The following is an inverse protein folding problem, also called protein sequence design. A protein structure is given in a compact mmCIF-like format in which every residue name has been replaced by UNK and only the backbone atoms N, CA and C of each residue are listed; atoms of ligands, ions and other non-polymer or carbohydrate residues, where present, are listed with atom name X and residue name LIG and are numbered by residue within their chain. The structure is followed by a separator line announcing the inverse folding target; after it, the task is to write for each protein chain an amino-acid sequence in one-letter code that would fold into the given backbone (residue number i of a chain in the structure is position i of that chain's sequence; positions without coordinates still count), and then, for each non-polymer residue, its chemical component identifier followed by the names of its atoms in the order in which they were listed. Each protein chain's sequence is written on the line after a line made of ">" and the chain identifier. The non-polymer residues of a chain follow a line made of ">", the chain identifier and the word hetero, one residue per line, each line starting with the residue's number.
data_IF_907368092181
#
_entry.id   IF_907368092181
#
_cell.length_a   1.000
_cell.length_b   1.000
_cell.length_c   1.000
_cell.angle_alpha   90.00
_cell.angle_beta   90.00
_cell.angle_gamma   90.00
#
_symmetry.space_group_name_H-M   'P 1'
#
loop_
_entity.id
_entity.type
_entity.pdbx_description
1 polymer ?
#
# COMPACT_ATOMS: atom_id res chain seq x y z
N UNK A 1 -19.35 -6.54 -0.76
CA UNK A 1 -17.46 -7.22 -0.96
C UNK A 1 -17.29 -8.36 0.21
N UNK A 2 -17.34 -8.48 1.87
CA UNK A 2 -17.24 -9.24 2.41
C UNK A 2 -17.60 -10.38 1.93
N UNK A 3 -19.38 -10.85 1.77
CA UNK A 3 -19.44 -11.79 1.29
C UNK A 3 -19.12 -11.90 0.09
N UNK A 4 -18.56 -11.70 -0.95
CA UNK A 4 -18.01 -12.39 -2.56
C UNK A 4 -16.59 -12.98 -2.31
N UNK A 5 -15.78 -12.00 -1.29
CA UNK A 5 -14.81 -12.45 -1.01
C UNK A 5 -14.49 -13.31 0.00
N UNK A 6 -15.53 -13.95 0.78
CA UNK A 6 -15.43 -14.59 1.80
C UNK A 6 -15.24 -16.38 1.07
N UNK A 7 -15.84 -16.55 0.09
CA UNK A 7 -14.80 -17.78 -0.92
C UNK A 7 -14.11 -18.04 -1.19
N UNK A 8 -13.27 -16.97 -1.63
CA UNK A 8 -12.07 -16.97 -2.38
C UNK A 8 -10.46 -17.24 -1.43
N UNK A 9 -9.99 -17.82 -2.08
CA UNK A 9 -8.74 -18.61 -1.66
C UNK A 9 -7.54 -17.78 -1.47
N UNK A 10 -7.59 -16.98 -2.47
CA UNK A 10 -6.36 -15.74 -2.48
C UNK A 10 -6.68 -14.78 -2.85
N UNK A 11 -6.80 -13.64 -2.37
CA UNK A 11 -7.11 -12.30 -2.78
C UNK A 11 -5.81 -11.51 -2.98
N UNK A 12 -5.65 -10.44 -3.98
CA UNK A 12 -4.04 -9.72 -3.87
C UNK A 12 -5.58 -8.64 -4.25
N UNK A 13 -4.86 -7.56 -3.93
CA UNK A 13 -5.76 -6.28 -3.44
C UNK A 13 -4.35 -5.22 -4.37
N UNK A 14 -5.17 -4.25 -5.13
CA UNK A 14 -4.34 -2.67 -6.02
C UNK A 14 -5.07 -1.31 -5.04
N UNK A 15 -4.02 -1.03 -4.27
CA UNK A 15 -4.69 0.52 -3.93
C UNK A 15 -4.23 1.60 -4.97
N UNK A 16 -5.13 2.03 -5.51
CA UNK A 16 -4.70 3.08 -6.59
C UNK A 16 -5.71 4.08 -7.08
N UNK A 17 -6.24 4.94 -6.03
CA UNK A 17 -7.41 5.92 -5.79
C UNK A 17 -6.42 7.42 -5.23
N UNK A 18 -7.24 7.44 -4.21
CA UNK A 18 -6.88 8.83 -3.51
C UNK A 18 -5.78 8.77 -3.19
N UNK A 19 -4.92 9.33 -3.32
CA UNK A 19 -3.23 9.72 -2.82
C UNK A 19 -3.10 10.45 -1.41
N UNK A 20 -4.01 10.76 -0.84
CA UNK A 20 -4.06 11.03 0.90
C UNK A 20 -3.69 10.03 1.57
N UNK A 21 -2.85 10.38 2.44
CA UNK A 21 -2.28 9.53 3.67
C UNK A 21 -3.67 9.17 4.43
N UNK A 22 -4.81 9.54 4.80
CA UNK A 22 -5.40 9.56 5.73
C UNK A 22 -6.34 8.21 4.78
N UNK A 23 -6.36 8.58 3.42
CA UNK A 23 -7.33 7.56 2.62
C UNK A 23 -7.28 6.22 2.09
N UNK A 24 -5.77 6.06 1.82
CA UNK A 24 -4.90 5.18 1.66
C UNK A 24 -4.77 4.31 3.14
N UNK A 25 -4.39 4.95 3.96
CA UNK A 25 -4.06 3.98 5.26
C UNK A 25 -5.70 3.38 5.67
N UNK A 26 -7.00 4.31 5.57
CA UNK A 26 -8.10 3.69 6.16
C UNK A 26 -8.34 2.32 4.66
N UNK A 27 -8.11 2.48 3.53
CA UNK A 27 -8.23 1.30 2.53
C UNK A 27 -7.08 0.47 3.28
N UNK A 28 -5.59 0.62 3.24
CA UNK A 28 -5.04 -0.39 4.09
C UNK A 28 -5.88 -1.45 5.08
N UNK A 29 -6.05 -0.65 6.41
CA UNK A 29 -6.89 -1.04 7.58
C UNK A 29 -8.27 -1.90 7.44
N UNK A 30 -8.94 -1.03 6.16
CA UNK A 30 -10.35 -2.31 5.58
C UNK A 30 -9.97 -3.12 4.94
N UNK A 31 -8.90 -3.38 4.15
CA UNK A 31 -9.02 -4.33 3.05
C UNK A 31 -7.95 -5.47 3.30
N UNK A 32 -6.59 -5.13 4.41
CA UNK A 32 -6.27 -6.19 4.49
C UNK A 32 -6.62 -7.02 5.03
N UNK A 33 -7.91 -7.09 5.56
CA UNK A 33 -8.50 -8.21 6.30
C UNK A 33 -8.63 -9.68 5.51
N UNK A 34 -8.92 -9.29 4.24
CA UNK A 34 -9.16 -10.11 2.96
C UNK A 34 -7.75 -11.13 2.51
N UNK A 35 -7.21 -10.31 3.06
CA UNK A 35 -5.54 -10.90 2.59
C UNK A 35 -5.22 -12.26 3.51
N UNK A 36 -4.56 -13.51 2.89
CA UNK A 36 -3.90 -14.38 3.32
C UNK A 36 -2.68 -14.07 3.19
N UNK A 37 -1.87 -15.26 3.73
CA UNK A 37 -0.17 -14.97 4.04
C UNK A 37 0.20 -15.99 2.51
N UNK A 38 0.70 -15.13 2.16
CA UNK A 38 1.84 -15.48 0.63
C UNK A 38 1.04 -14.57 -0.58
N UNK A 39 0.23 -13.76 -0.22
CA UNK A 39 -0.74 -13.03 -1.08
C UNK A 39 -0.54 -11.73 -0.82
N UNK A 40 -0.38 -10.34 -1.27
CA UNK A 40 -0.13 -9.47 -1.54
C UNK A 40 -1.31 -8.09 -1.47
N UNK A 41 -0.84 -6.88 -1.15
CA UNK A 41 -1.40 -5.60 -1.27
C UNK A 41 -0.32 -4.95 -1.86
N UNK A 42 -1.00 -4.20 -3.37
CA UNK A 42 0.16 -2.95 -4.02
C UNK A 42 -0.47 -2.17 -3.82
N UNK A 43 0.46 -1.03 -3.23
CA UNK A 43 0.14 0.33 -2.97
C UNK A 43 0.66 1.41 -3.93
N UNK A 44 -0.02 1.36 -5.06
CA UNK A 44 0.54 2.83 -6.45
C UNK A 44 0.91 3.85 -5.51
N UNK A 45 1.86 4.68 -6.23
CA UNK A 45 2.51 6.18 -6.65
C UNK A 45 2.91 5.93 -5.05
N UNK A 46 3.15 5.11 -4.10
CA UNK A 46 4.59 5.59 -3.16
C UNK A 46 5.52 6.63 -3.82
N UNK A 47 5.90 6.86 -4.33
CA UNK A 47 6.89 7.20 -5.13
C UNK A 47 7.00 8.84 -4.67
N UNK A 48 5.70 9.01 -4.19
CA UNK A 48 5.17 10.47 -4.58
C UNK A 48 6.05 11.34 -2.74
N UNK A 49 6.45 10.36 -2.11
CA UNK A 49 7.28 10.51 -0.72
C UNK A 49 8.62 10.94 -1.29
N UNK A 50 8.87 10.63 -2.12
CA UNK A 50 10.51 11.27 -2.54
C UNK A 50 10.84 12.59 -3.74
N UNK A 51 9.51 12.77 -4.34
CA UNK A 51 8.90 14.57 -4.49
C UNK A 51 9.31 15.31 -3.76
N UNK A 52 9.90 16.84 -4.28
CA UNK A 52 10.06 17.87 -3.68
C UNK A 52 8.69 18.22 -2.72
N UNK A 53 8.97 19.06 -1.61
CA UNK A 53 7.77 19.12 -0.84
C UNK A 53 6.97 20.85 -1.89
N UNK A 54 5.96 20.56 -2.18
CA UNK A 54 5.06 21.51 -3.02
C UNK A 54 4.85 21.16 -4.74
N UNK A 55 5.33 19.57 -4.83
CA UNK A 55 5.60 19.53 -6.05
C UNK A 55 4.17 19.18 -6.58
N UNK A 56 2.92 18.66 -5.73
CA UNK A 56 1.90 18.61 -6.32
C UNK A 56 0.46 19.62 -5.90
N UNK A 57 1.33 21.10 -6.20
CA UNK A 57 0.61 22.10 -5.86
C UNK A 57 -1.00 22.27 -5.91
N UNK A 58 -1.42 21.53 -6.95
CA UNK A 58 -3.21 21.72 -6.91
C UNK A 58 -3.39 19.92 -6.49
N UNK A 59 -3.08 19.60 -6.45
CA UNK A 59 -3.50 18.48 -4.67
C UNK A 59 -3.21 18.25 -3.63
N UNK A 60 -4.61 17.48 -2.88
CA UNK A 60 -4.62 17.40 -1.43
C UNK A 60 -3.48 16.34 -0.80
N UNK A 61 -2.53 16.36 -1.57
CA UNK A 61 -1.02 15.40 -1.39
C UNK A 61 0.39 15.99 -1.39
N UNK A 62 0.99 15.44 -0.96
CA UNK A 62 2.42 16.55 -0.63
C UNK A 62 3.13 15.46 -0.41
N UNK A 63 4.59 15.57 -0.15
CA UNK A 63 5.53 15.14 0.79
C UNK A 63 5.26 15.23 2.10
N UNK A 64 5.14 14.03 3.02
CA UNK A 64 4.76 13.64 4.22
C UNK A 64 3.00 13.50 4.12
N UNK A 65 2.68 13.36 2.98
CA UNK A 65 0.94 13.25 3.13
C UNK A 65 0.82 12.40 2.08
N UNK A 66 0.70 11.39 1.86
CA UNK A 66 1.24 10.18 0.58
C UNK A 66 0.73 8.65 0.70
N UNK A 67 0.65 7.83 -0.07
CA UNK A 67 0.60 6.21 -0.55
C UNK A 67 1.38 5.83 0.52
N UNK A 68 2.66 6.52 0.69
CA UNK A 68 4.17 5.71 0.82
C UNK A 68 4.31 6.01 2.45
N UNK A 69 3.80 7.49 3.34
CA UNK A 69 3.56 8.01 4.24
C UNK A 69 2.30 7.04 5.02
N UNK A 70 1.01 6.31 4.39
CA UNK A 70 0.19 5.52 5.05
C UNK A 70 0.83 4.08 5.16
N UNK A 71 1.57 3.48 4.04
CA UNK A 71 2.23 2.48 4.42
C UNK A 71 3.13 2.26 5.63
N UNK A 72 3.84 2.81 5.43
CA UNK A 72 4.60 3.42 7.18
C UNK A 72 3.72 3.28 8.46
N UNK A 73 2.64 3.93 8.18
CA UNK A 73 1.66 3.87 9.66
C UNK A 73 1.44 3.03 9.84
N UNK A 74 0.99 1.97 8.51
CA UNK A 74 0.23 0.65 8.37
C UNK A 74 1.28 -0.24 9.09
N UNK A 75 2.18 -0.27 8.36
CA UNK A 75 3.02 -1.27 9.15
C UNK A 75 3.42 -0.80 10.45
N UNK A 76 3.70 -0.29 11.24
CA UNK A 76 4.18 0.00 12.60
C UNK A 76 3.14 -0.89 13.57
N UNK A 77 1.78 -0.98 13.19
CA UNK A 77 0.46 -1.55 13.49
C UNK A 77 0.57 -3.52 13.34
N UNK A 78 0.44 -3.28 11.82
CA UNK A 78 0.16 -4.53 11.07
C UNK A 78 1.39 -5.32 11.28
N UNK A 79 1.66 -6.41 12.16
CA UNK A 79 2.37 -6.86 11.65
C UNK A 79 2.29 -8.79 11.11
N UNK A 80 0.94 -8.26 10.54
CA UNK A 80 1.30 -9.56 9.37
C UNK A 80 1.57 -9.55 7.81
N UNK A 81 2.18 -8.11 7.44
CA UNK A 81 2.58 -7.52 6.68
C UNK A 81 4.04 -7.24 6.64
N UNK A 82 4.93 -7.18 5.27
CA UNK A 82 6.09 -6.70 5.11
C UNK A 82 6.17 -6.47 4.21
N UNK A 83 7.27 -5.02 3.61
CA UNK A 83 7.65 -4.73 2.33
C UNK A 83 8.56 -5.77 1.69
N UNK A 84 8.00 -6.22 0.43
CA UNK A 84 8.90 -7.17 -0.35
C UNK A 84 9.69 -6.38 -1.19
N UNK A 85 11.66 -6.30 -0.42
CA UNK A 85 12.19 -5.89 -1.32
C UNK A 85 12.75 -6.50 -2.47
N UNK A 86 12.27 -7.76 -2.30
CA UNK A 86 12.96 -8.97 -3.24
C UNK A 86 12.17 -8.39 -4.65
N UNK A 87 11.11 -8.13 -4.62
CA UNK A 87 10.33 -7.60 -6.22
C UNK A 87 11.08 -6.34 -6.69
N UNK A 88 10.87 -5.52 -5.76
CA UNK A 88 11.52 -4.09 -5.29
C UNK A 88 12.48 -4.02 -6.53
N UNK A 89 13.70 -4.73 -6.09
CA UNK A 89 15.08 -4.84 -6.95
C UNK A 89 14.69 -5.18 -8.28
N UNK A 90 14.23 -6.49 -8.23
CA UNK A 90 14.01 -7.23 -9.65
C UNK A 90 13.42 -5.89 -10.50
N UNK A 91 12.41 -5.11 -10.36
CA UNK A 91 12.10 -4.20 -11.39
C UNK A 91 12.99 -3.03 -11.40
N UNK A 92 13.83 -3.12 -10.76
CA UNK A 92 14.39 -1.91 -10.92
C UNK A 92 13.81 -0.18 -10.66
N UNK A 93 13.17 0.28 -11.53
CA UNK A 93 12.16 1.58 -11.64
C UNK A 93 11.17 0.83 -11.38
N UNK A 94 10.13 1.57 -10.33
CA UNK A 94 9.20 1.54 -10.36
C UNK A 94 8.53 2.19 -9.96
N UNK A 95 6.86 2.97 -9.34
CA UNK A 95 5.91 4.07 -8.96
C UNK A 95 5.45 3.49 -7.50
N UNK A 96 6.04 2.29 -7.27
CA UNK A 96 5.59 1.77 -5.53
C UNK A 96 6.51 1.35 -5.21
N UNK A 97 8.08 2.22 -4.85
CA UNK A 97 8.63 1.95 -3.58
C UNK A 97 8.28 1.64 -2.33
N UNK A 98 8.37 0.56 -1.44
CA UNK A 98 7.69 -0.02 -0.57
C UNK A 98 6.71 -0.15 -0.58
N UNK A 99 5.90 -0.32 -2.05
CA UNK A 99 4.58 -0.28 -1.88
C UNK A 99 4.01 -2.09 -2.18
N UNK A 100 4.95 -2.51 -2.11
CA UNK A 100 4.81 -4.50 -2.54
C UNK A 100 4.68 -4.97 -1.21
N UNK A 101 3.30 -4.81 -0.47
CA UNK A 101 3.50 -5.45 1.02
C UNK A 101 3.15 -6.97 0.62
N UNK A 102 3.70 -7.85 1.12
CA UNK A 102 3.54 -9.12 1.43
C UNK A 102 2.46 -9.55 2.78
N UNK A 103 1.85 -10.55 2.61
CA UNK A 103 0.96 -11.07 3.76
C UNK A 103 1.92 -12.04 4.06
N UNK A 104 2.54 -12.01 5.29
CA UNK A 104 2.95 -13.15 6.12
C UNK A 104 2.54 -14.30 6.68
N UNK A 105 1.68 -13.35 7.58
CA UNK A 105 0.84 -14.48 8.30
C UNK A 105 -0.83 -14.03 8.66
N UNK A 106 -1.74 -15.50 8.60
CA UNK A 106 -2.81 -15.24 8.79
C UNK A 106 -3.27 -14.47 10.02
#
# INVERSE_FOLDING_TARGET
>A
IKKILKDKKKIMIFLDSNHTEQHVLAELEKYSKFVKAGSYIIVFDTMMEDMKRHHFKARPWDHGNNPRTAVWKFLKKNKRFKIDKEIQKKLLITSCPDGYLKCIKN
#
